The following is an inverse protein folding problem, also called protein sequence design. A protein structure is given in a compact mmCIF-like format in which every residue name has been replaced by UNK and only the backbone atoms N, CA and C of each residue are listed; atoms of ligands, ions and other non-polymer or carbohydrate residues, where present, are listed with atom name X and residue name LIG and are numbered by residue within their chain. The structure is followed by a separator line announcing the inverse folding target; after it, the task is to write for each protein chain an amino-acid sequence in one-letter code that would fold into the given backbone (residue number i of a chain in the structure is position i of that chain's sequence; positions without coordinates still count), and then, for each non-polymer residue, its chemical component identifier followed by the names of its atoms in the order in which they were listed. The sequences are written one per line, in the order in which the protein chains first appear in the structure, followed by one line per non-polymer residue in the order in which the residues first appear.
data_IF_603044770389
#
_entry.id   IF_603044770389
#
_cell.length_a   1.000
_cell.length_b   1.000
_cell.length_c   1.000
_cell.angle_alpha   90.00
_cell.angle_beta   90.00
_cell.angle_gamma   90.00
#
_symmetry.space_group_name_H-M   'P 1'
#
loop_
_entity.id
_entity.type
_entity.pdbx_description
1 polymer ?
#
# COMPACT_ATOMS: atom_id res chain seq x y z
N UNK A 1 29.70 -43.13 -18.10
CA UNK A 1 30.30 -42.86 -16.19
C UNK A 1 30.47 -41.14 -16.38
N UNK A 2 32.01 -41.17 -17.21
CA UNK A 2 32.30 -39.29 -16.87
C UNK A 2 31.19 -38.67 -16.73
N UNK A 3 29.91 -38.89 -18.14
CA UNK A 3 29.05 -37.43 -18.33
C UNK A 3 27.90 -37.20 -16.81
N UNK A 4 27.77 -38.44 -16.06
CA UNK A 4 26.87 -38.24 -15.02
C UNK A 4 27.63 -37.68 -13.76
N UNK A 5 28.86 -38.30 -13.61
CA UNK A 5 29.60 -37.29 -12.63
C UNK A 5 30.05 -35.96 -12.95
N UNK A 6 30.37 -35.82 -14.13
CA UNK A 6 30.59 -34.03 -14.00
C UNK A 6 28.82 -33.35 -14.26
N UNK A 7 27.69 -34.00 -14.67
CA UNK A 7 26.44 -33.83 -14.19
C UNK A 7 26.49 -33.41 -12.82
N UNK A 8 26.38 -34.28 -12.21
CA UNK A 8 26.36 -34.69 -10.60
C UNK A 8 27.66 -32.90 -10.21
N UNK A 9 28.44 -32.91 -10.24
CA UNK A 9 29.60 -31.91 -10.01
C UNK A 9 28.92 -30.74 -10.12
N UNK A 10 28.51 -30.63 -11.28
CA UNK A 10 28.29 -29.39 -11.84
C UNK A 10 26.66 -29.41 -11.35
N UNK A 11 25.85 -29.82 -10.68
CA UNK A 11 24.57 -29.95 -9.50
C UNK A 11 25.33 -29.39 -8.02
N UNK A 12 26.14 -29.89 -7.53
CA UNK A 12 26.36 -29.74 -6.42
C UNK A 12 26.82 -28.41 -6.56
N UNK A 13 27.84 -28.02 -7.51
CA UNK A 13 28.21 -26.20 -7.07
C UNK A 13 27.51 -25.68 -7.45
N UNK A 14 26.69 -25.79 -8.62
CA UNK A 14 25.17 -25.25 -8.60
C UNK A 14 24.39 -24.64 -7.33
N UNK A 15 24.42 -25.86 -6.41
CA UNK A 15 23.54 -25.80 -5.11
C UNK A 15 24.48 -24.90 -4.21
N UNK A 16 25.21 -25.01 -4.33
CA UNK A 16 26.54 -24.84 -3.10
C UNK A 16 26.38 -23.10 -3.40
N UNK A 17 26.83 -22.50 -4.48
CA UNK A 17 26.82 -21.25 -5.36
C UNK A 17 25.68 -20.50 -5.21
N UNK A 18 24.28 -21.60 -5.63
CA UNK A 18 22.93 -20.40 -5.84
C UNK A 18 22.30 -20.56 -4.66
N UNK A 19 22.39 -21.73 -3.55
CA UNK A 19 21.04 -21.85 -2.49
C UNK A 19 22.25 -21.41 -1.34
N UNK A 20 23.43 -22.05 -1.22
CA UNK A 20 24.19 -21.43 -0.24
C UNK A 20 24.59 -20.02 0.16
N UNK A 21 25.73 -19.88 -1.09
CA UNK A 21 26.31 -18.70 -1.06
C UNK A 21 25.70 -17.33 -1.42
N UNK A 22 24.43 -17.58 -2.32
CA UNK A 22 23.66 -16.30 -2.20
C UNK A 22 22.80 -15.97 -1.59
N UNK A 23 22.12 -17.18 -0.62
CA UNK A 23 21.33 -16.93 0.15
C UNK A 23 22.09 -16.28 1.41
N UNK A 24 23.83 -16.81 1.59
CA UNK A 24 24.39 -16.12 2.66
C UNK A 24 24.31 -14.50 2.52
N UNK A 25 24.97 -14.61 1.21
CA UNK A 25 24.72 -12.75 0.90
C UNK A 25 23.61 -12.25 1.15
N UNK A 26 22.37 -12.79 1.01
CA UNK A 26 21.04 -11.69 1.11
C UNK A 26 21.02 -11.66 2.45
N UNK A 27 21.38 -12.85 3.19
CA UNK A 27 20.75 -12.81 4.76
C UNK A 27 22.12 -11.91 5.43
N UNK A 28 22.98 -11.68 4.98
CA UNK A 28 24.14 -10.78 5.46
C UNK A 28 23.59 -9.45 5.05
N UNK A 29 23.11 -9.14 4.16
CA UNK A 29 22.43 -7.86 3.58
C UNK A 29 20.91 -7.08 4.42
N UNK A 30 20.32 -8.48 4.50
CA UNK A 30 19.39 -8.63 5.47
C UNK A 30 19.82 -7.49 6.90
N UNK A 31 20.47 -8.16 7.51
CA UNK A 31 21.26 -7.76 8.64
C UNK A 31 21.18 -6.07 8.46
N UNK A 32 21.75 -5.64 7.42
CA UNK A 32 21.96 -3.84 6.93
C UNK A 32 20.69 -3.19 7.29
N UNK A 33 19.60 -3.84 7.29
CA UNK A 33 18.35 -3.38 6.57
C UNK A 33 17.36 -4.15 7.76
N UNK A 34 17.17 -3.85 9.09
CA UNK A 34 16.61 -5.21 9.90
C UNK A 34 14.84 -4.64 9.66
N UNK A 35 14.91 -3.65 9.92
CA UNK A 35 13.22 -2.97 9.37
C UNK A 35 12.36 -3.89 8.29
N UNK A 36 13.25 -3.75 6.86
CA UNK A 36 12.81 -3.85 5.64
C UNK A 36 12.88 -5.50 6.13
N UNK A 37 13.59 -5.81 6.44
CA UNK A 37 14.06 -7.68 6.32
C UNK A 37 12.69 -8.28 7.18
N UNK A 38 12.25 -7.72 8.29
CA UNK A 38 11.43 -8.18 9.65
C UNK A 38 9.75 -7.79 8.65
N UNK A 39 9.58 -7.17 7.60
CA UNK A 39 8.30 -6.53 6.78
C UNK A 39 7.92 -5.42 7.06
N UNK A 40 8.62 -4.32 7.29
CA UNK A 40 8.42 -3.13 7.58
C UNK A 40 6.97 -2.46 8.47
N UNK A 41 6.92 -3.24 9.58
CA UNK A 41 6.24 -3.39 10.58
C UNK A 41 6.33 -1.97 11.17
N UNK A 42 5.14 -1.53 11.51
CA UNK A 42 4.85 -0.02 12.30
C UNK A 42 3.72 -0.29 13.57
N UNK A 43 4.49 0.29 14.44
CA UNK A 43 4.01 0.22 15.69
C UNK A 43 2.82 1.27 15.89
N UNK A 44 1.31 0.95 16.57
CA UNK A 44 0.88 1.89 17.29
C UNK A 44 1.56 2.98 18.67
N UNK A 45 1.06 3.77 19.05
CA UNK A 45 1.33 4.00 20.41
C UNK A 45 0.94 3.86 21.49
N UNK A 46 0.30 2.48 21.28
CA UNK A 46 0.64 1.71 22.40
C UNK A 46 1.59 0.38 22.54
N UNK A 47 2.03 0.44 21.54
CA UNK A 47 3.45 -0.62 21.67
C UNK A 47 2.73 -1.60 20.23
N UNK A 48 1.53 -1.81 20.34
CA UNK A 48 1.01 -2.96 19.53
C UNK A 48 1.28 -2.79 17.98
N UNK A 49 1.86 -3.68 17.36
CA UNK A 49 1.98 -3.86 15.63
C UNK A 49 0.31 -3.27 14.93
N UNK A 50 0.60 -2.78 14.42
CA UNK A 50 -0.50 -1.95 13.54
C UNK A 50 -0.19 -2.44 12.28
N UNK A 51 0.28 -2.91 11.51
CA UNK A 51 0.66 -3.41 10.31
C UNK A 51 1.82 -3.23 9.87
N UNK A 52 1.74 -3.73 8.59
CA UNK A 52 3.11 -3.28 7.87
C UNK A 52 2.48 -2.27 6.78
N UNK A 53 3.97 -1.04 7.00
CA UNK A 53 3.73 0.34 5.46
C UNK A 53 3.80 -0.48 4.08
N UNK A 54 4.15 -1.71 4.13
CA UNK A 54 4.33 -1.88 2.24
C UNK A 54 2.65 -2.71 2.63
N UNK A 55 1.95 -2.66 2.98
CA UNK A 55 0.64 -3.77 2.47
C UNK A 55 -0.57 -2.33 3.10
N UNK A 56 -1.61 -2.29 2.28
CA UNK A 56 -2.71 -1.87 2.66
C UNK A 56 -3.20 -2.62 3.48
N UNK A 57 -4.51 -2.00 4.37
CA UNK A 57 -5.31 -2.24 5.00
C UNK A 57 -6.24 -1.91 5.07
N UNK A 58 -7.52 -2.62 5.19
CA UNK A 58 -9.08 -2.16 5.49
C UNK A 58 -9.28 -1.04 6.10
N UNK A 59 -9.79 -0.08 5.98
CA UNK A 59 -10.33 1.09 6.95
C UNK A 59 -11.59 1.67 6.13
N UNK A 60 -12.77 1.42 7.01
CA UNK A 60 -14.21 1.73 6.95
C UNK A 60 -15.04 2.96 7.67
N UNK A 61 -14.00 3.23 8.93
CA UNK A 61 -14.75 4.28 9.74
C UNK A 61 -14.37 5.76 9.00
N UNK A 62 -15.43 6.55 9.45
CA UNK A 62 -14.90 7.98 8.55
C UNK A 62 -13.69 9.08 9.19
N UNK A 63 -13.66 8.52 10.48
CA UNK A 63 -12.35 9.22 10.86
C UNK A 63 -11.27 8.94 10.37
N UNK A 64 -11.37 7.76 9.16
CA UNK A 64 -9.96 7.15 8.82
C UNK A 64 -9.81 8.08 7.13
N UNK A 65 -8.75 7.72 6.88
CA UNK A 65 -7.98 7.77 5.32
C UNK A 65 -8.93 5.98 4.62
N UNK A 66 -9.01 6.39 3.66
CA UNK A 66 -9.47 5.11 3.18
C UNK A 66 -8.43 5.11 2.13
N UNK A 67 -7.51 3.88 1.57
CA UNK A 67 -6.87 3.56 0.83
C UNK A 67 -7.89 2.85 -0.70
N UNK A 68 -7.11 2.87 -1.87
CA UNK A 68 -7.20 2.29 -2.88
C UNK A 68 -8.12 1.39 -2.58
N UNK A 69 -9.44 0.83 -3.61
CA UNK A 69 -10.28 -0.26 -3.69
C UNK A 69 -9.00 -1.53 -3.84
N UNK A 70 -9.04 -2.79 -3.40
CA UNK A 70 -8.69 -3.78 -3.11
C UNK A 70 -9.43 -4.88 -4.08
N UNK A 71 -8.54 -6.31 -4.82
CA UNK A 71 -9.39 -6.67 -4.96
C UNK A 71 -8.27 -8.53 -4.78
N UNK A 72 -7.81 -8.21 -3.95
CA UNK A 72 -6.76 -9.04 -3.19
C UNK A 72 -8.06 -9.96 -2.38
N UNK A 73 -8.08 -11.31 -2.24
CA UNK A 73 -8.86 -12.27 -1.84
C UNK A 73 -10.62 -11.75 -1.78
N UNK A 74 -11.48 -12.55 -1.21
CA UNK A 74 -13.11 -12.57 -1.26
C UNK A 74 -13.49 -11.31 -0.78
N UNK A 75 -12.30 -10.57 0.27
CA UNK A 75 -13.41 -8.96 0.81
C UNK A 75 -12.33 -8.19 0.92
N UNK A 76 -11.47 -8.40 0.10
CA UNK A 76 -10.24 -7.33 -0.08
C UNK A 76 -9.39 -6.87 0.98
N UNK A 77 -8.02 -6.63 0.50
CA UNK A 77 -7.27 -6.53 2.07
C UNK A 77 -6.76 -7.81 2.36
N UNK A 78 -6.52 -8.94 1.10
CA UNK A 78 -6.24 -9.96 1.98
C UNK A 78 -4.52 -10.55 1.34
N UNK A 79 -3.71 -10.34 2.58
CA UNK A 79 -2.69 -10.32 2.29
C UNK A 79 -1.98 -11.82 1.32
N UNK A 80 -2.41 -12.69 1.77
CA UNK A 80 -2.24 -14.20 1.09
C UNK A 80 -2.68 -14.49 -0.03
N UNK A 81 -3.53 -13.34 -0.67
CA UNK A 81 -4.18 -13.76 -2.18
C UNK A 81 -3.66 -12.42 -2.74
N UNK A 82 -2.88 -11.41 -2.66
CA UNK A 82 -2.25 -10.37 -3.68
C UNK A 82 -2.85 -10.56 -5.10
N UNK A 83 -3.45 -9.47 -5.81
CA UNK A 83 -4.25 -9.74 -6.96
C UNK A 83 -4.82 -8.32 -7.80
N UNK A 84 -4.93 -7.76 -8.28
CA UNK A 84 -5.24 -7.22 -9.46
C UNK A 84 -6.53 -7.94 -9.53
N UNK A 85 -7.94 -7.01 -9.78
CA UNK A 85 -9.07 -7.00 -10.27
C UNK A 85 -9.19 -7.61 -11.78
N UNK A 86 -7.75 -7.71 -12.89
CA UNK A 86 -8.00 -8.32 -14.36
C UNK A 86 -9.48 -7.40 -15.00
N UNK A 87 -10.18 -6.31 -14.57
CA UNK A 87 -11.21 -6.07 -15.30
C UNK A 87 -10.77 -5.10 -16.47
N UNK A 88 -11.29 -5.29 -17.62
CA UNK A 88 -11.38 -4.26 -18.60
C UNK A 88 -11.89 -3.00 -17.92
N UNK A 89 -11.42 -1.95 -18.11
CA UNK A 89 -11.93 -0.38 -18.04
C UNK A 89 -13.41 -0.34 -18.83
N UNK A 90 -13.87 -1.10 -19.59
CA UNK A 90 -14.86 -0.83 -19.87
C UNK A 90 -15.93 -2.36 -19.69
N UNK A 91 -15.69 -2.64 -18.38
CA UNK A 91 -16.53 -3.48 -17.63
C UNK A 91 -17.37 -2.89 -17.29
N UNK A 92 -18.81 -3.66 -17.19
CA UNK A 92 -19.88 -2.99 -16.53
C UNK A 92 -19.60 -3.19 -15.25
N UNK A 93 -18.69 -4.12 -14.01
CA UNK A 93 -18.36 -4.14 -12.76
C UNK A 93 -17.70 -3.32 -12.33
N UNK A 94 -17.07 -2.69 -13.56
CA UNK A 94 -15.86 -1.45 -12.65
C UNK A 94 -16.70 -0.31 -12.97
N UNK A 95 -17.40 0.10 -14.26
CA UNK A 95 -18.61 1.43 -13.65
C UNK A 95 -19.44 1.45 -12.74
N UNK A 96 -19.99 0.11 -12.16
CA UNK A 96 -20.77 0.06 -11.15
C UNK A 96 -19.84 0.30 -9.89
N UNK A 97 -18.83 -0.40 -9.61
CA UNK A 97 -18.49 -0.28 -8.20
C UNK A 97 -17.57 1.16 -8.47
N UNK A 98 -17.25 1.69 -9.55
CA UNK A 98 -16.96 3.37 -9.31
C UNK A 98 -18.10 4.09 -9.04
N UNK A 99 -19.47 4.02 -9.56
CA UNK A 99 -20.53 4.65 -9.20
C UNK A 99 -20.85 4.72 -7.31
N UNK A 100 -20.62 3.22 -6.98
CA UNK A 100 -21.04 2.74 -5.47
C UNK A 100 -20.00 3.65 -4.67
N UNK A 101 -18.65 3.97 -5.22
CA UNK A 101 -17.60 3.73 -4.30
C UNK A 101 -17.49 5.76 -4.47
N UNK A 102 -18.15 6.23 -5.40
CA UNK A 102 -18.40 7.84 -5.83
C UNK A 102 -19.44 8.61 -4.84
N UNK A 103 -20.31 7.28 -4.73
CA UNK A 103 -22.02 7.71 -3.57
C UNK A 103 -21.26 7.32 -2.38
N UNK A 104 -20.20 6.80 -1.94
CA UNK A 104 -19.84 6.64 -0.69
C UNK A 104 -19.29 8.02 -0.31
N UNK A 105 -18.15 7.90 -1.13
CA UNK A 105 -17.63 9.64 -1.03
C UNK A 105 -18.38 10.96 -0.96
N UNK A 106 -19.61 10.43 -1.32
CA UNK A 106 -20.80 12.08 -1.77
C UNK A 106 -19.65 12.68 -2.79
N UNK A 107 -19.64 12.24 -4.21
CA UNK A 107 -18.85 12.98 -4.95
C UNK A 107 -19.98 13.04 -5.86
N UNK A 108 -19.64 14.48 -6.22
CA UNK A 108 -20.47 15.08 -7.44
C UNK A 108 -19.91 15.62 -8.63
N UNK A 109 -20.59 16.60 -9.45
CA UNK A 109 -19.99 16.91 -10.69
C UNK A 109 -19.06 17.88 -10.32
N UNK A 110 -19.33 19.08 -9.84
CA UNK A 110 -18.67 19.79 -8.95
C UNK A 110 -17.06 19.58 -8.37
N UNK A 111 -17.34 18.38 -7.72
CA UNK A 111 -16.56 17.59 -7.03
C UNK A 111 -16.01 16.63 -7.42
N UNK A 112 -15.43 15.67 -8.42
CA UNK A 112 -15.29 14.65 -8.84
C UNK A 112 -14.48 13.98 -7.93
N UNK A 113 -14.51 12.84 -8.10
CA UNK A 113 -13.78 11.62 -7.09
C UNK A 113 -12.49 11.68 -7.79
N UNK A 114 -11.16 11.78 -7.54
CA UNK A 114 -10.13 11.29 -7.96
C UNK A 114 -9.97 9.83 -8.47
N UNK A 115 -9.88 9.62 -9.93
CA UNK A 115 -9.61 8.25 -10.20
C UNK A 115 -9.50 7.28 -9.79
N UNK A 116 -8.32 7.03 -9.23
CA UNK A 116 -7.73 6.28 -8.09
C UNK A 116 -8.12 5.74 -7.12
N UNK A 117 -9.25 6.47 -6.61
CA UNK A 117 -10.37 6.40 -5.21
C UNK A 117 -11.25 5.31 -5.76
N UNK A 118 -11.24 5.15 -7.29
CA UNK A 118 -12.28 4.53 -7.75
C UNK A 118 -11.66 3.40 -8.26
N UNK A 119 -10.32 3.07 -8.57
CA UNK A 119 -9.39 2.30 -9.28
C UNK A 119 -8.82 1.15 -8.34
N UNK A 120 -9.10 -0.23 -8.34
CA UNK A 120 -8.40 -0.91 -7.41
C UNK A 120 -6.82 -1.25 -7.98
N UNK A 121 -6.06 -1.09 -6.85
CA UNK A 121 -4.84 -1.17 -7.14
C UNK A 121 -4.29 -2.32 -7.67
N UNK A 122 -3.11 -2.40 -8.80
CA UNK A 122 -2.41 -3.33 -9.51
C UNK A 122 -2.54 -4.76 -8.45
N UNK A 123 -1.61 -4.62 -7.75
CA UNK A 123 -1.81 -6.10 -6.58
C UNK A 123 -2.75 -5.95 -5.54
N UNK A 124 -3.40 -5.03 -5.49
CA UNK A 124 -4.46 -4.78 -4.50
C UNK A 124 -4.50 -4.73 -3.12
N UNK A 125 -3.02 -4.34 -2.94
CA UNK A 125 -2.49 -4.42 -1.83
C UNK A 125 -1.50 -3.10 -1.69
N UNK A 126 -1.87 -1.61 -2.41
CA UNK A 126 -1.13 -0.98 -2.33
C UNK A 126 -1.41 -0.08 -1.34
N UNK A 127 -0.70 0.74 -0.15
CA UNK A 127 -0.65 0.91 0.91
C UNK A 127 -0.55 2.68 0.79
N UNK A 128 -0.39 3.22 -1.14
CA UNK A 128 -0.14 4.14 -1.12
C UNK A 128 -1.49 5.40 -1.69
N UNK A 129 -1.94 6.08 -1.72
CA UNK A 129 -2.76 7.40 -1.98
C UNK A 129 -1.98 8.61 -2.76
N UNK A 130 -2.06 9.41 -3.79
CA UNK A 130 -1.53 10.47 -3.89
C UNK A 130 -2.06 12.05 -2.81
N UNK A 131 -1.00 12.55 -2.92
CA UNK A 131 -1.45 13.93 -2.16
C UNK A 131 -3.10 14.57 -1.94
N UNK A 132 -3.17 14.62 -3.83
CA UNK A 132 -4.49 15.17 -4.09
C UNK A 132 -5.60 14.20 -3.64
N UNK A 133 -5.62 12.73 -3.19
CA UNK A 133 -6.51 11.78 -2.89
C UNK A 133 -7.11 11.95 -1.45
N UNK A 134 -5.66 12.02 -1.16
CA UNK A 134 -5.81 12.50 0.62
C UNK A 134 -6.77 13.67 0.81
N UNK A 135 -5.93 15.14 0.28
CA UNK A 135 -6.42 15.76 0.44
C UNK A 135 -8.30 15.76 0.16
N UNK A 136 -8.73 15.52 -1.29
CA UNK A 136 -10.16 15.01 -1.53
C UNK A 136 -10.79 14.28 0.13
N UNK A 137 -10.14 13.44 1.03
CA UNK A 137 -10.68 13.10 1.48
C UNK A 137 -10.72 13.86 3.53
N UNK A 138 -9.98 14.81 3.26
CA UNK A 138 -9.23 15.82 4.56
C UNK A 138 -10.53 16.03 4.97
N UNK A 139 -11.94 16.84 4.57
CA UNK A 139 -12.87 17.41 5.34
C UNK A 139 -13.16 16.35 5.67
N UNK A 140 -13.81 15.58 5.27
CA UNK A 140 -14.55 14.02 5.99
C UNK A 140 -13.76 13.65 7.25
N UNK A 141 -12.44 13.16 7.15
CA UNK A 141 -11.97 12.96 8.21
C UNK A 141 -11.87 14.11 8.90
N UNK A 142 -11.62 15.47 9.12
CA UNK A 142 -11.54 16.38 9.85
C UNK A 142 -12.83 16.46 10.34
N UNK A 143 -14.09 16.79 10.06
CA UNK A 143 -15.61 16.39 10.46
C UNK A 143 -15.61 15.53 11.34
N UNK A 144 -15.28 14.48 11.17
CA UNK A 144 -15.51 12.64 11.59
C UNK A 144 -14.53 12.75 13.62
N UNK A 145 -13.58 13.68 13.02
CA UNK A 145 -12.66 13.76 14.17
C UNK A 145 -12.92 14.90 15.27
N UNK A 146 -13.72 15.67 14.84
CA UNK A 146 -13.33 17.34 15.35
C UNK A 146 -13.08 18.29 15.67
N UNK A 147 -11.68 18.12 14.51
CA UNK A 147 -10.51 18.58 14.25
C UNK A 147 -10.76 19.88 12.73
N UNK A 148 -9.93 20.87 12.98
CA UNK A 148 -10.01 21.77 11.79
C UNK A 148 -9.49 20.96 10.68
N UNK A 149 -9.87 21.32 9.15
CA UNK A 149 -9.40 20.70 8.15
C UNK A 149 -7.92 21.04 7.84
N UNK A 150 -7.39 22.26 8.08
CA UNK A 150 -6.07 22.74 8.17
C UNK A 150 -5.01 21.85 8.42
N UNK A 151 -5.41 21.43 9.44
CA UNK A 151 -4.57 20.56 10.75
C UNK A 151 -4.52 19.14 10.37
N UNK A 152 -5.75 18.44 9.31
CA UNK A 152 -5.33 17.29 8.72
C UNK A 152 -4.68 17.38 7.06
N UNK A 153 -4.65 18.91 6.70
CA UNK A 153 -3.65 19.30 5.48
C UNK A 153 -2.50 19.07 5.73
N UNK A 154 -2.46 19.49 6.43
CA UNK A 154 -0.42 19.93 6.90
C UNK A 154 -0.08 18.44 7.35
N UNK A 155 -0.98 17.45 8.00
CA UNK A 155 -0.32 16.47 8.26
C UNK A 155 -0.19 15.74 7.16
N UNK A 156 -1.24 15.73 6.05
CA UNK A 156 -0.96 14.85 5.03
C UNK A 156 0.70 15.50 4.41
N UNK A 157 0.86 16.93 4.24
CA UNK A 157 1.74 17.70 3.39
C UNK A 157 3.10 16.98 4.69
N UNK A 158 3.14 16.79 5.70
CA UNK A 158 4.22 16.10 6.49
C UNK A 158 4.71 14.90 6.09
N UNK A 159 3.83 14.49 6.12
CA UNK A 159 3.55 12.56 5.78
C UNK A 159 3.94 12.00 4.46
N UNK A 160 3.80 13.23 3.24
CA UNK A 160 3.79 13.44 2.08
C UNK A 160 5.28 12.91 1.22
N UNK A 161 5.96 12.15 0.38
CA UNK A 161 6.78 11.91 0.00
C UNK A 161 6.56 11.65 -1.80
N UNK A 162 8.20 12.40 -2.40
CA UNK A 162 8.09 12.10 -3.78
C UNK A 162 8.65 10.34 -3.87
N UNK A 163 8.38 9.50 -4.28
CA UNK A 163 8.58 7.78 -4.59
C UNK A 163 10.24 7.65 -5.76
N UNK A 164 10.15 8.84 -6.37
CA UNK A 164 11.19 8.95 -7.56
C UNK A 164 11.88 10.04 -7.08
N UNK A 165 11.51 10.76 -5.93
CA UNK A 165 12.67 12.23 -5.33
C UNK A 165 12.19 13.12 -6.75
N UNK A 166 13.42 13.84 -7.09
CA UNK A 166 13.42 15.26 -8.42
C UNK A 166 12.62 14.43 -9.49
N UNK A 167 12.83 12.89 -9.82
CA UNK A 167 12.43 11.89 -11.01
C UNK A 167 10.60 12.01 -11.34
N UNK A 168 9.98 12.37 -10.14
CA UNK A 168 8.13 12.73 -10.13
C UNK A 168 7.96 13.47 -9.22
N UNK A 169 6.83 14.23 -10.02
CA UNK A 169 6.24 15.10 -9.78
C UNK A 169 5.23 14.70 -8.69
N UNK A 170 4.68 13.50 -8.62
CA UNK A 170 3.75 12.62 -7.60
C UNK A 170 3.99 12.66 -6.57
N UNK A 171 3.46 13.16 -5.51
CA UNK A 171 3.29 13.11 -3.95
C UNK A 171 2.64 12.03 -3.69
N UNK A 172 2.80 10.95 -2.40
CA UNK A 172 2.18 9.88 -1.90
C UNK A 172 2.71 10.60 -0.90
N UNK A 173 1.04 9.74 -0.02
CA UNK A 173 0.94 9.11 1.19
C UNK A 173 0.76 7.92 1.92
N UNK A 174 1.54 7.33 2.74
CA UNK A 174 1.16 5.87 3.32
C UNK A 174 -0.32 6.20 3.76
N UNK A 175 -1.00 4.89 3.39
CA UNK A 175 -3.17 5.62 4.46
C UNK A 175 -2.47 5.02 5.78
N UNK A 176 -1.50 3.88 6.16
CA UNK A 176 -1.46 3.47 7.66
C UNK A 176 -0.96 4.44 8.35
N UNK A 177 0.60 4.39 7.62
CA UNK A 177 1.14 5.84 8.80
C UNK A 177 0.08 7.50 8.97
N UNK A 178 -0.47 8.18 8.20
CA UNK A 178 -1.02 8.82 8.03
C UNK A 178 -2.25 8.50 8.69
N UNK A 179 -2.89 7.27 9.25
CA UNK A 179 -4.01 7.35 10.58
C UNK A 179 -3.63 7.49 11.36
N UNK A 180 -2.55 6.65 11.56
CA UNK A 180 -1.53 6.40 13.05
C UNK A 180 -1.16 7.72 13.28
N UNK A 181 -0.34 8.13 12.55
CA UNK A 181 -0.13 9.94 12.78
C UNK A 181 -1.29 10.84 13.14
N UNK A 182 -2.40 10.61 12.64
CA UNK A 182 -4.11 11.53 13.67
C UNK A 182 -4.51 10.31 14.71
N UNK A 183 -4.43 8.84 15.09
CA UNK A 183 -4.61 8.64 15.77
C UNK A 183 -3.77 9.34 17.37
N UNK A 184 -2.11 9.78 16.90
CA UNK A 184 -1.30 9.86 18.12
C UNK A 184 -1.79 11.41 18.39
N UNK A 185 -2.30 12.04 18.04
CA UNK A 185 -2.87 13.32 17.82
C UNK A 185 -4.28 13.45 18.83
#
# INVERSE_FOLDING_TARGET
MDSIIVSLRLVAATLLACVVGYTSVILGVAQLVPDTARGSLVTAADGTIAGSRLIAQKFEQPRYFWPRPSAAGKDGYDAMSAAGSNKSPTSADVAERAREIAARYGATGDRPLPAELAAASGGGLDPHISVRAALYQAGRVAAARGIEQEQVEALIEQQSFAPGGVLTRDRLVNVLELNLALDAR
#
